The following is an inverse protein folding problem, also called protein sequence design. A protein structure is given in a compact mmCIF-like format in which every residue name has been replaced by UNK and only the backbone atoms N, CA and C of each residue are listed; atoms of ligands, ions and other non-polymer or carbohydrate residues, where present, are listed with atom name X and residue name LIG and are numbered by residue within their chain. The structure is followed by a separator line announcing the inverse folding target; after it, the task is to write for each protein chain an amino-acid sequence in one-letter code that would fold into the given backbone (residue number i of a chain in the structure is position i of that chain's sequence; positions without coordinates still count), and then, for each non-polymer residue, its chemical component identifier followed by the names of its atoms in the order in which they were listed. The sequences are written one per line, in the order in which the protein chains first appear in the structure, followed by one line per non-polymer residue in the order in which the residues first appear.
data_IF_850008172973
#
_entry.id   IF_850008172973
#
_cell.length_a   1.000
_cell.length_b   1.000
_cell.length_c   1.000
_cell.angle_alpha   90.00
_cell.angle_beta   90.00
_cell.angle_gamma   90.00
#
_symmetry.space_group_name_H-M   'P 1'
#
loop_
_entity.id
_entity.type
_entity.pdbx_description
1 polymer ?
#
# COMPACT_ATOMS: atom_id res chain seq x y z
N UNK A 1 22.72 -3.96 -2.55
CA UNK A 1 22.48 -5.38 -3.25
C UNK A 1 23.12 -6.86 -2.42
N UNK A 2 22.01 -7.97 -2.28
CA UNK A 2 22.41 -8.79 -1.05
C UNK A 2 20.96 -9.47 -0.72
N UNK A 3 21.10 -10.97 -0.03
CA UNK A 3 20.46 -11.72 0.53
C UNK A 3 20.64 -11.13 1.87
N UNK A 4 19.31 -11.41 2.73
CA UNK A 4 19.55 -10.95 4.28
C UNK A 4 18.57 -11.81 4.68
N UNK A 5 18.14 -11.48 5.94
CA UNK A 5 16.83 -11.92 6.95
C UNK A 5 15.71 -11.16 6.68
N UNK A 6 14.56 -11.82 6.04
CA UNK A 6 13.20 -10.82 6.36
C UNK A 6 12.70 -10.06 7.54
N UNK A 7 13.00 -8.83 8.13
CA UNK A 7 12.75 -8.41 9.68
C UNK A 7 11.07 -8.51 9.56
N UNK A 8 10.56 -9.13 10.49
CA UNK A 8 9.51 -9.37 10.91
C UNK A 8 9.15 -9.25 12.41
N UNK A 9 8.10 -8.44 12.48
CA UNK A 9 7.47 -7.41 13.68
C UNK A 9 6.45 -8.33 15.01
N UNK A 10 7.17 -10.00 14.80
CA UNK A 10 6.67 -11.19 15.73
C UNK A 10 7.02 -11.74 16.72
N UNK A 11 7.83 -11.31 17.51
CA UNK A 11 8.61 -12.18 18.38
C UNK A 11 7.33 -12.91 18.88
N UNK A 12 8.25 -14.32 19.41
CA UNK A 12 7.43 -15.48 19.46
C UNK A 12 6.25 -15.64 18.73
N UNK A 13 5.95 -15.45 17.82
CA UNK A 13 4.60 -15.51 16.97
C UNK A 13 3.26 -14.55 16.89
N UNK A 14 3.91 -13.51 17.94
CA UNK A 14 3.01 -12.75 18.30
C UNK A 14 3.23 -11.45 17.31
N UNK A 15 2.23 -10.67 16.49
CA UNK A 15 2.15 -9.60 15.77
C UNK A 15 2.07 -8.80 16.38
N UNK A 16 3.11 -7.94 16.49
CA UNK A 16 3.55 -6.94 17.64
C UNK A 16 2.61 -5.33 16.67
N UNK A 17 1.44 -5.25 16.81
CA UNK A 17 0.91 -4.01 16.70
C UNK A 17 0.66 -2.81 17.40
N UNK A 18 0.53 -1.90 16.82
CA UNK A 18 0.43 -0.60 17.23
C UNK A 18 -0.24 -0.32 18.66
N UNK A 19 -1.41 -0.91 19.02
CA UNK A 19 -2.60 -1.63 19.86
C UNK A 19 -1.58 -2.09 21.23
N UNK A 20 -1.07 -2.86 20.80
CA UNK A 20 -0.07 -4.19 21.52
C UNK A 20 1.05 -2.93 22.42
N UNK A 21 1.78 -2.39 21.76
CA UNK A 21 3.36 -1.80 21.66
C UNK A 21 2.62 -0.11 22.19
N UNK A 22 1.63 0.49 21.81
CA UNK A 22 1.69 1.97 22.21
C UNK A 22 0.34 1.89 23.12
N UNK A 23 -0.48 1.72 22.66
CA UNK A 23 -1.61 1.90 23.49
C UNK A 23 -2.00 1.07 24.56
N UNK A 24 -1.79 -0.02 24.85
CA UNK A 24 -1.94 -1.10 25.88
C UNK A 24 -1.66 -0.73 26.88
N UNK A 25 0.28 0.05 27.15
CA UNK A 25 0.65 0.32 27.90
C UNK A 25 0.24 2.01 28.74
N UNK A 26 -0.48 2.24 27.80
CA UNK A 26 -1.07 4.20 28.41
C UNK A 26 -2.39 3.88 28.14
N UNK A 27 -3.19 2.99 28.30
CA UNK A 27 -4.35 2.89 28.07
C UNK A 27 -5.11 3.10 29.59
N UNK A 28 -4.43 3.40 30.65
CA UNK A 28 -4.91 3.42 31.92
C UNK A 28 -4.72 5.41 32.14
N UNK A 29 -4.30 6.18 31.46
CA UNK A 29 -4.21 7.09 31.16
C UNK A 29 -5.52 7.93 31.53
N UNK A 30 -5.76 8.88 32.34
CA UNK A 30 -6.86 9.60 32.50
C UNK A 30 -7.01 10.80 31.53
N UNK A 31 -5.96 11.32 30.80
CA UNK A 31 -5.89 12.28 29.58
C UNK A 31 -6.25 11.60 28.44
N UNK A 32 -6.48 10.19 27.88
CA UNK A 32 -6.24 9.57 27.00
C UNK A 32 -7.93 9.03 26.99
N UNK A 33 -8.81 9.27 25.90
CA UNK A 33 -10.28 8.55 25.18
C UNK A 33 -10.03 8.02 24.07
N UNK A 34 -10.42 6.69 23.93
CA UNK A 34 -10.21 6.02 22.70
C UNK A 34 -11.57 5.35 23.00
N UNK A 35 -11.97 5.95 21.49
CA UNK A 35 -13.13 5.83 20.81
C UNK A 35 -13.34 4.34 19.74
N UNK A 36 -13.78 3.29 19.79
CA UNK A 36 -14.09 2.18 18.75
C UNK A 36 -15.47 2.51 18.25
N UNK A 37 -15.83 1.64 17.08
CA UNK A 37 -16.56 1.93 16.52
C UNK A 37 -17.68 2.92 15.95
N UNK A 38 -16.38 4.08 16.20
CA UNK A 38 -16.77 5.30 14.98
C UNK A 38 -16.39 5.93 14.02
N UNK A 39 -17.44 6.39 13.21
CA UNK A 39 -17.19 6.18 11.62
C UNK A 39 -16.84 7.97 11.71
N UNK A 40 -15.47 8.69 11.21
CA UNK A 40 -15.47 9.95 11.33
C UNK A 40 -16.11 10.23 10.00
N UNK A 41 -16.67 11.09 9.42
CA UNK A 41 -17.62 11.60 8.47
C UNK A 41 -16.83 12.48 7.80
N UNK A 42 -16.39 14.08 8.48
CA UNK A 42 -15.44 15.06 8.01
C UNK A 42 -14.68 15.62 8.81
N UNK A 43 -14.05 16.66 8.89
CA UNK A 43 -13.45 17.87 9.58
C UNK A 43 -14.55 18.55 9.61
N UNK A 44 -15.04 19.65 10.45
CA UNK A 44 -16.07 20.73 10.50
C UNK A 44 -14.70 21.95 10.39
N UNK A 45 -15.02 22.97 9.99
CA UNK A 45 -14.00 24.15 9.64
C UNK A 45 -15.33 25.24 9.88
N UNK A 46 -14.83 26.09 10.60
CA UNK A 46 -14.78 27.86 10.59
C UNK A 46 -13.60 28.56 9.70
N UNK A 47 -14.38 29.08 8.42
CA UNK A 47 -13.86 29.06 7.90
C UNK A 47 -12.18 28.46 7.04
N UNK A 48 -10.88 28.83 7.51
CA UNK A 48 -9.95 27.86 7.25
C UNK A 48 -9.73 27.10 8.36
N UNK A 49 -10.00 27.37 9.17
CA UNK A 49 -10.00 26.76 10.91
C UNK A 49 -10.20 25.47 11.11
N UNK A 50 -9.52 24.37 11.52
CA UNK A 50 -10.09 23.18 11.61
C UNK A 50 -10.79 23.45 13.12
N UNK A 51 -12.15 23.18 13.88
CA UNK A 51 -12.62 23.29 14.92
C UNK A 51 -12.92 21.45 15.42
N UNK A 52 -12.81 20.74 14.60
CA UNK A 52 -13.72 19.81 15.41
C UNK A 52 -14.09 18.47 13.90
N UNK A 53 -14.53 17.13 14.54
CA UNK A 53 -14.85 16.25 13.44
C UNK A 53 -16.13 15.98 13.54
N UNK A 54 -17.16 16.02 12.68
CA UNK A 54 -18.55 15.16 12.95
C UNK A 54 -18.46 13.36 12.83
N UNK A 55 -18.61 12.68 13.59
CA UNK A 55 -18.62 11.48 13.67
C UNK A 55 -20.45 10.98 13.50
N UNK A 56 -19.87 9.58 13.41
CA UNK A 56 -21.58 8.65 13.50
C UNK A 56 -21.51 7.73 14.07
N UNK A 57 -21.69 7.03 15.36
CA UNK A 57 -21.67 6.19 16.15
C UNK A 57 -23.06 4.98 16.46
N UNK A 58 -23.16 4.14 16.23
CA UNK A 58 -24.59 3.74 16.43
C UNK A 58 -25.82 4.62 15.55
N UNK A 59 -25.43 4.91 14.79
CA UNK A 59 -26.94 5.58 14.12
C UNK A 59 -27.03 7.03 14.63
N UNK A 60 -26.61 7.67 15.64
CA UNK A 60 -26.16 8.83 16.15
C UNK A 60 -24.77 9.74 15.59
N UNK A 61 -25.68 10.73 15.32
CA UNK A 61 -24.72 11.85 14.52
C UNK A 61 -24.25 12.71 15.59
N UNK A 62 -22.81 13.38 15.89
CA UNK A 62 -22.34 14.10 17.02
C UNK A 62 -21.10 14.73 16.29
N UNK A 63 -20.79 16.02 16.89
CA UNK A 63 -19.48 16.35 16.74
C UNK A 63 -18.69 16.59 18.08
N UNK A 64 -17.10 16.01 17.89
CA UNK A 64 -16.43 16.28 18.60
C UNK A 64 -15.48 17.33 18.84
N UNK A 65 -15.47 18.77 19.35
CA UNK A 65 -14.17 19.63 19.17
C UNK A 65 -13.06 19.04 19.45
N UNK A 66 -12.00 20.05 18.83
CA UNK A 66 -10.42 20.12 19.46
C UNK A 66 -9.38 21.17 18.76
N UNK A 67 -9.14 21.83 19.73
CA UNK A 67 -8.02 22.83 19.67
C UNK A 67 -7.02 22.76 18.50
N UNK A 68 -6.83 21.15 18.35
CA UNK A 68 -6.04 20.92 17.35
C UNK A 68 -6.51 19.42 16.71
N UNK A 69 -6.48 18.83 15.40
CA UNK A 69 -7.25 17.94 14.81
C UNK A 69 -5.69 17.49 13.94
N UNK A 70 -5.73 15.90 14.46
CA UNK A 70 -4.80 15.10 13.72
C UNK A 70 -5.22 14.27 12.73
N UNK A 71 -5.10 13.96 11.64
CA UNK A 71 -5.77 12.88 10.89
C UNK A 71 -4.75 12.03 10.58
N UNK A 72 -4.92 10.86 11.02
CA UNK A 72 -4.20 10.09 11.04
C UNK A 72 -4.60 8.56 10.10
N UNK A 73 -5.90 8.40 9.19
CA UNK A 73 -6.43 7.31 8.61
C UNK A 73 -5.66 7.25 7.91
N UNK A 74 -4.45 6.93 7.43
CA UNK A 74 -3.67 5.88 5.90
C UNK A 74 -3.85 7.14 5.06
N UNK A 75 -3.08 6.17 4.25
CA UNK A 75 -3.10 6.86 2.66
C UNK A 75 -4.26 6.80 2.15
N UNK A 76 -5.26 5.97 2.67
CA UNK A 76 -6.57 5.85 1.70
C UNK A 76 -7.52 7.05 2.45
N UNK A 77 -7.30 6.05 3.89
CA UNK A 77 -8.62 7.30 4.47
C UNK A 77 -8.09 9.04 4.74
N UNK A 78 -7.21 9.23 4.60
CA UNK A 78 -6.70 10.28 5.27
C UNK A 78 -6.99 11.44 4.25
N UNK A 79 -6.57 11.29 2.64
CA UNK A 79 -7.32 12.03 1.64
C UNK A 79 -8.40 12.14 1.30
N UNK A 80 -9.22 10.79 1.90
CA UNK A 80 -10.73 10.62 1.82
C UNK A 80 -11.50 11.63 2.59
N UNK A 81 -11.17 11.82 3.96
CA UNK A 81 -11.65 12.56 4.81
C UNK A 81 -11.53 13.84 4.31
N UNK A 82 -10.64 14.38 4.01
CA UNK A 82 -10.04 16.01 3.81
C UNK A 82 -11.13 15.75 2.33
N UNK A 83 -11.22 15.32 1.55
CA UNK A 83 -12.42 15.32 0.11
C UNK A 83 -13.66 15.90 0.71
N UNK A 84 -13.98 14.78 1.59
CA UNK A 84 -15.39 14.68 2.26
C UNK A 84 -15.52 16.21 3.17
N UNK A 85 -14.56 16.68 3.88
CA UNK A 85 -14.20 17.92 4.33
C UNK A 85 -14.30 19.28 3.82
N UNK A 86 -14.15 18.95 2.17
CA UNK A 86 -14.27 20.44 1.28
C UNK A 86 -12.40 20.56 1.00
N UNK A 87 -11.82 19.92 1.60
CA UNK A 87 -10.16 20.13 0.99
C UNK A 87 -9.85 19.22 -0.02
N UNK A 88 -9.44 19.35 -1.52
CA UNK A 88 -9.25 18.56 -2.52
C UNK A 88 -9.41 19.27 -3.75
N UNK A 89 -9.15 18.53 -4.78
CA UNK A 89 -9.13 19.24 -6.00
C UNK A 89 -10.82 19.75 -6.05
N UNK A 90 -11.16 21.06 -6.64
CA UNK A 90 -12.34 21.56 -6.50
C UNK A 90 -13.20 21.54 -7.39
N UNK A 91 -12.82 20.93 -8.90
CA UNK A 91 -13.62 20.44 -10.05
C UNK A 91 -14.67 18.85 -9.57
N UNK A 92 -13.52 18.22 -9.02
CA UNK A 92 -14.00 16.99 -8.26
C UNK A 92 -15.19 17.13 -7.12
N UNK A 93 -14.98 17.54 -6.16
CA UNK A 93 -15.67 17.97 -4.73
C UNK A 93 -17.07 18.65 -5.52
N UNK A 94 -16.83 19.47 -6.53
CA UNK A 94 -18.19 20.26 -7.01
C UNK A 94 -18.81 19.13 -7.47
N UNK A 95 -18.45 18.24 -8.69
CA UNK A 95 -18.79 17.20 -9.30
C UNK A 95 -19.29 16.30 -8.24
N UNK A 96 -19.17 15.94 -6.71
CA UNK A 96 -19.89 14.95 -5.83
C UNK A 96 -20.99 16.04 -5.08
N UNK A 97 -20.80 17.02 -5.00
CA UNK A 97 -21.81 17.81 -4.63
C UNK A 97 -21.29 18.64 -3.00
N UNK A 98 -19.90 18.55 -2.89
CA UNK A 98 -19.44 18.53 -1.80
C UNK A 98 -18.64 20.62 -1.74
N UNK A 99 -18.85 20.72 -0.90
CA UNK A 99 -18.69 22.85 -0.18
C UNK A 99 -17.73 22.44 -0.12
N UNK A 100 -16.84 23.81 -1.14
CA UNK A 100 -15.27 23.81 -1.07
C UNK A 100 -15.02 24.61 -0.13
N UNK A 101 -13.94 24.03 0.87
CA UNK A 101 -13.52 25.17 1.55
C UNK A 101 -11.86 25.04 1.13
N UNK A 102 -11.16 24.28 0.90
CA UNK A 102 -9.96 24.58 0.25
C UNK A 102 -9.58 24.34 -0.91
N UNK A 103 -9.36 24.57 -2.36
CA UNK A 103 -9.00 23.78 -3.01
C UNK A 103 -7.09 23.16 -3.26
N UNK A 104 -7.30 22.17 -3.48
CA UNK A 104 -5.85 21.13 -3.07
C UNK A 104 -5.53 20.30 -3.72
N UNK A 105 -4.95 20.85 -5.23
CA UNK A 105 -5.28 19.20 -6.16
C UNK A 105 -4.27 18.28 -6.19
N UNK A 106 -3.45 18.14 -5.08
CA UNK A 106 -2.61 17.43 -4.47
C UNK A 106 -2.87 16.57 -3.53
N UNK A 107 -4.70 16.60 -3.11
CA UNK A 107 -5.18 15.66 -2.51
C UNK A 107 -6.03 14.27 -3.24
N UNK A 108 -4.98 13.70 -2.78
CA UNK A 108 -5.34 11.92 -3.30
C UNK A 108 -4.83 11.75 -4.76
N UNK A 109 -3.86 12.84 -5.39
CA UNK A 109 -2.96 12.48 -6.21
C UNK A 109 -1.15 11.96 -5.22
N UNK A 110 -0.47 11.28 -6.66
CA UNK A 110 0.71 10.80 -6.29
C UNK A 110 0.39 9.50 -5.35
N UNK A 111 -0.57 8.70 -5.61
CA UNK A 111 -0.67 7.50 -4.90
C UNK A 111 0.64 6.75 -5.17
N UNK A 112 1.14 6.20 -4.07
CA UNK A 112 2.47 5.07 -4.35
C UNK A 112 2.06 3.94 -3.36
N UNK A 113 2.53 3.05 -4.90
CA UNK A 113 2.25 1.66 -3.89
C UNK A 113 3.97 0.78 -4.28
N UNK A 114 4.36 -0.55 -3.84
CA UNK A 114 4.79 -1.44 -4.72
C UNK A 114 4.62 -2.45 -5.30
N UNK A 115 4.51 -1.99 -6.95
CA UNK A 115 3.67 -3.20 -7.82
C UNK A 115 4.17 -4.56 -7.30
N UNK A 116 3.54 -5.60 -7.33
CA UNK A 116 3.79 -6.64 -6.77
C UNK A 116 3.82 -8.11 -7.54
N UNK A 117 3.88 -8.97 -8.20
CA UNK A 117 3.87 -10.04 -8.82
C UNK A 117 4.06 -11.69 -8.16
N UNK A 118 3.79 -13.13 -8.29
CA UNK A 118 3.88 -14.26 -7.84
C UNK A 118 4.63 -14.56 -8.92
N UNK A 119 5.64 -15.14 -9.10
CA UNK A 119 5.98 -16.66 -9.90
C UNK A 119 5.31 -17.63 -8.94
N UNK A 120 5.16 -19.00 -9.56
CA UNK A 120 4.01 -19.99 -8.57
C UNK A 120 4.40 -21.25 -8.69
N UNK A 121 5.12 -21.79 -7.87
CA UNK A 121 5.73 -23.55 -7.76
C UNK A 121 5.02 -24.34 -7.21
N UNK A 122 4.56 -25.77 -7.77
CA UNK A 122 4.28 -27.04 -7.30
C UNK A 122 5.38 -27.29 -6.46
N UNK A 123 4.94 -27.99 -5.05
CA UNK A 123 6.26 -28.68 -4.15
C UNK A 123 5.94 -29.76 -4.56
N UNK A 124 7.17 -30.87 -4.24
CA UNK A 124 7.02 -32.09 -4.64
C UNK A 124 6.19 -32.72 -4.17
N UNK A 125 6.02 -34.58 -4.46
CA UNK A 125 5.02 -35.31 -3.71
C UNK A 125 5.67 -35.35 -2.05
N UNK A 126 4.94 -35.43 -1.38
CA UNK A 126 5.69 -35.87 -0.03
C UNK A 126 6.63 -34.93 0.60
N UNK A 127 6.51 -33.82 0.19
CA UNK A 127 7.02 -32.40 0.72
C UNK A 127 5.99 -31.62 1.39
N UNK A 128 6.59 -31.27 2.93
CA UNK A 128 5.66 -30.82 3.84
C UNK A 128 5.87 -29.56 4.22
N UNK A 129 4.83 -28.14 3.91
CA UNK A 129 5.35 -26.80 4.64
C UNK A 129 4.76 -26.73 5.63
N UNK A 130 6.04 -26.85 7.02
CA UNK A 130 5.84 -26.52 8.70
C UNK A 130 5.14 -25.60 8.58
N UNK A 131 3.81 -25.52 8.96
CA UNK A 131 2.57 -24.62 9.40
C UNK A 131 3.19 -23.01 10.05
N UNK A 132 3.66 -23.40 11.05
CA UNK A 132 4.51 -22.82 12.18
C UNK A 132 5.40 -22.04 11.73
N UNK A 133 6.17 -22.06 10.50
CA UNK A 133 7.26 -21.42 10.16
C UNK A 133 6.95 -19.75 9.12
N UNK A 134 7.48 -19.06 9.21
CA UNK A 134 6.89 -17.91 8.92
C UNK A 134 7.11 -18.10 7.38
N UNK A 135 6.19 -17.51 6.95
CA UNK A 135 5.72 -17.72 5.55
C UNK A 135 6.43 -16.72 4.53
N UNK A 136 7.82 -15.72 5.21
CA UNK A 136 8.96 -15.47 4.59
C UNK A 136 10.02 -15.50 5.27
N UNK A 137 11.12 -15.55 5.13
CA UNK A 137 12.13 -15.87 5.89
C UNK A 137 13.79 -15.15 5.54
N UNK A 138 13.52 -14.70 4.32
CA UNK A 138 14.48 -14.16 3.77
C UNK A 138 14.28 -12.98 2.42
N UNK A 139 14.81 -12.02 2.02
CA UNK A 139 14.62 -11.60 0.70
C UNK A 139 15.95 -11.06 0.31
N UNK A 140 16.17 -11.00 -1.63
CA UNK A 140 17.33 -10.52 -1.86
C UNK A 140 16.19 -9.02 -2.70
N UNK A 141 17.51 -8.47 -2.26
CA UNK A 141 17.40 -6.80 -2.91
C UNK A 141 18.36 -6.07 -3.35
N UNK A 142 18.05 -5.90 -4.79
CA UNK A 142 19.15 -6.11 -5.86
C UNK A 142 18.84 -4.10 -6.77
N UNK A 143 19.33 -3.94 -7.40
CA UNK A 143 19.91 -3.06 -8.42
C UNK A 143 19.49 -3.13 -9.69
N UNK A 144 18.17 -3.09 -10.34
CA UNK A 144 18.08 -3.22 -11.78
C UNK A 144 18.79 -2.97 -12.96
N UNK A 145 19.30 -3.66 -14.05
CA UNK A 145 20.02 -3.24 -14.96
C UNK A 145 19.70 -1.75 -15.42
N UNK A 146 20.94 -0.64 -15.06
CA UNK A 146 20.60 0.37 -15.85
C UNK A 146 19.65 1.30 -14.76
N UNK A 147 19.22 0.99 -13.53
CA UNK A 147 18.96 1.83 -12.70
C UNK A 147 19.73 2.68 -11.96
N UNK A 148 19.37 4.33 -11.82
CA UNK A 148 20.42 5.30 -10.72
C UNK A 148 19.65 4.60 -9.34
N UNK A 149 18.54 3.76 -9.39
CA UNK A 149 17.99 3.79 -7.57
C UNK A 149 18.72 2.54 -6.93
N UNK A 150 19.22 2.92 -6.06
CA UNK A 150 20.05 1.35 -5.65
C UNK A 150 18.93 0.38 -4.53
N UNK A 151 18.88 -0.34 -4.54
CA UNK A 151 17.93 -1.43 -4.08
C UNK A 151 16.55 -1.37 -4.48
N UNK A 152 16.25 -0.99 -5.81
CA UNK A 152 15.18 -0.82 -6.04
C UNK A 152 13.71 -2.07 -6.67
N UNK A 153 14.19 -3.32 -6.72
CA UNK A 153 14.11 -4.47 -6.59
C UNK A 153 14.05 -5.40 -5.45
N UNK A 154 12.47 -5.55 -5.45
CA UNK A 154 13.07 -7.22 -4.26
C UNK A 154 12.08 -8.58 -4.59
N UNK A 155 12.96 -9.77 -4.31
CA UNK A 155 12.87 -11.20 -4.81
C UNK A 155 12.36 -11.78 -3.20
N UNK A 156 11.35 -12.31 -2.72
CA UNK A 156 10.48 -12.39 -2.12
C UNK A 156 10.30 -14.08 -2.04
N UNK A 157 11.08 -14.97 -1.29
CA UNK A 157 10.80 -16.42 -1.58
C UNK A 157 9.54 -16.61 -0.54
N UNK A 158 8.63 -17.00 -0.68
CA UNK A 158 7.41 -17.57 0.34
C UNK A 158 6.82 -18.89 0.67
N UNK A 159 6.67 -19.77 1.54
CA UNK A 159 6.22 -20.97 1.82
C UNK A 159 4.86 -21.43 1.50
N UNK A 160 3.87 -20.50 1.74
CA UNK A 160 2.76 -20.65 1.38
C UNK A 160 1.88 -18.83 1.51
N UNK A 161 0.48 -19.19 1.40
CA UNK A 161 -0.27 -18.03 1.39
C UNK A 161 -1.18 -17.33 2.65
N UNK A 162 -0.84 -16.55 3.49
CA UNK A 162 -1.69 -16.80 4.49
C UNK A 162 -2.65 -15.89 4.11
N UNK A 163 -3.18 -15.53 2.84
CA UNK A 163 -4.87 -15.64 2.08
C UNK A 163 -5.31 -15.98 1.38
N UNK A 164 -4.71 -17.09 1.17
CA UNK A 164 -5.56 -18.24 0.35
C UNK A 164 -4.99 -19.38 0.93
N UNK A 165 -5.50 -19.66 2.14
CA UNK A 165 -5.78 -21.59 2.55
C UNK A 165 -6.12 -22.46 1.99
N UNK A 166 -7.11 -22.35 1.09
CA UNK A 166 -7.64 -22.98 0.20
C UNK A 166 -6.76 -23.64 -0.91
N UNK A 167 -6.15 -22.85 -1.29
CA UNK A 167 -4.72 -23.11 -2.51
C UNK A 167 -4.05 -24.24 -1.97
N UNK A 168 -3.48 -25.19 -3.43
CA UNK A 168 -2.40 -26.62 -3.31
C UNK A 168 -1.92 -25.44 -2.43
N UNK A 169 -0.59 -26.46 -1.57
CA UNK A 169 0.59 -25.98 -1.23
C UNK A 169 1.33 -25.40 -2.44
N UNK A 170 1.47 -24.39 -2.51
CA UNK A 170 2.36 -24.16 -3.52
C UNK A 170 3.71 -23.28 -2.72
N UNK A 171 5.32 -23.11 -3.63
CA UNK A 171 6.32 -22.20 -3.12
C UNK A 171 5.77 -20.66 -4.24
N UNK A 172 5.59 -19.87 -3.51
CA UNK A 172 5.79 -18.50 -4.06
C UNK A 172 6.96 -17.45 -4.54
N UNK A 173 7.28 -17.03 -5.34
CA UNK A 173 8.51 -16.10 -5.27
C UNK A 173 7.62 -14.77 -5.66
N UNK A 174 7.46 -13.70 -4.74
CA UNK A 174 7.61 -12.39 -5.42
C UNK A 174 8.69 -11.83 -5.44
N UNK A 175 8.63 -10.61 -6.36
CA UNK A 175 9.08 -9.87 -7.28
C UNK A 175 8.46 -8.43 -7.35
N UNK A 176 8.46 -7.53 -6.05
CA UNK A 176 8.33 -6.34 -5.65
C UNK A 176 9.06 -5.41 -6.51
N UNK A 177 8.66 -3.94 -7.25
CA UNK A 177 9.39 -2.98 -7.45
C UNK A 177 8.95 -1.89 -6.61
N UNK A 178 10.16 -2.02 -5.90
CA UNK A 178 10.37 -0.90 -4.80
C UNK A 178 10.21 0.46 -4.43
N UNK A 179 10.64 1.25 -5.09
CA UNK A 179 10.40 2.60 -5.88
C UNK A 179 10.28 2.98 -7.29
N UNK A 180 9.11 2.55 -8.30
CA UNK A 180 7.75 3.04 -9.43
C UNK A 180 8.42 4.22 -9.63
N UNK A 181 8.34 4.71 -11.20
CA UNK A 181 8.70 5.66 -11.46
C UNK A 181 6.95 6.58 -11.49
N UNK A 182 6.02 5.60 -12.45
CA UNK A 182 4.80 5.51 -12.09
C UNK A 182 3.94 5.77 -10.48
N UNK A 183 2.73 7.12 -10.69
CA UNK A 183 2.28 6.76 -9.37
C UNK A 183 0.55 7.06 -10.03
N UNK A 184 -0.15 6.52 -9.35
CA UNK A 184 -1.61 6.73 -9.16
C UNK A 184 -2.05 7.46 -8.60
N UNK A 185 -3.67 7.68 -8.41
CA UNK A 185 -4.42 8.39 -7.83
C UNK A 185 -5.53 7.73 -7.09
N UNK A 186 -6.16 8.59 -5.75
CA UNK A 186 -7.28 8.68 -5.70
C UNK A 186 -8.69 9.59 -5.49
N UNK A 187 -9.62 9.52 -5.93
CA UNK A 187 -10.48 9.82 -6.32
C UNK A 187 -12.14 9.92 -5.40
N UNK A 188 -12.36 10.69 -5.19
CA UNK A 188 -14.04 10.75 -4.42
C UNK A 188 -14.87 10.50 -5.59
N UNK A 189 -16.02 9.24 -5.18
CA UNK A 189 -17.12 8.60 -5.79
C UNK A 189 -18.24 8.99 -5.52
N UNK A 190 -18.12 9.68 -4.03
CA UNK A 190 -19.53 9.89 -3.32
C UNK A 190 -19.46 11.02 -1.88
N UNK A 191 -19.99 11.81 -1.55
CA UNK A 191 -20.63 12.49 -0.17
C UNK A 191 -20.53 11.61 0.63
N UNK A 192 -20.93 10.62 0.67
CA UNK A 192 -21.02 9.58 1.57
C UNK A 192 -19.85 8.74 1.72
N UNK A 193 -19.63 9.07 3.00
CA UNK A 193 -18.11 8.91 3.80
C UNK A 193 -18.33 6.76 3.70
N UNK A 194 -19.33 6.42 3.62
CA UNK A 194 -19.05 4.79 3.77
C UNK A 194 -19.10 4.23 2.19
N UNK A 195 -19.13 5.59 1.47
CA UNK A 195 -18.68 4.90 -0.16
C UNK A 195 -16.96 4.92 -0.41
N UNK A 196 -16.62 3.77 -0.91
CA UNK A 196 -15.00 4.27 -0.60
C UNK A 196 -14.33 5.09 -2.01
N UNK A 197 -13.50 5.80 -2.10
CA UNK A 197 -12.71 6.31 -2.91
C UNK A 197 -12.68 5.35 -4.09
N UNK A 198 -12.56 5.78 -5.39
CA UNK A 198 -11.75 5.18 -6.47
C UNK A 198 -10.32 5.08 -6.46
N UNK A 199 -9.95 3.83 -6.30
CA UNK A 199 -8.44 4.06 -6.57
C UNK A 199 -7.95 3.53 -7.43
N UNK A 200 -7.48 4.17 -8.44
CA UNK A 200 -6.24 4.04 -9.35
C UNK A 200 -4.75 3.45 -8.90
N UNK A 201 -4.31 2.66 -8.80
CA UNK A 201 -2.96 2.44 -8.82
C UNK A 201 -1.90 3.22 -10.19
N UNK A 202 -2.46 3.02 -11.69
CA UNK A 202 -1.24 2.78 -12.38
C UNK A 202 0.10 1.97 -12.55
N UNK A 203 -0.45 0.87 -11.95
CA UNK A 203 0.55 0.48 -12.44
C UNK A 203 1.26 -0.03 -13.62
N UNK A 204 2.86 -0.21 -13.50
CA UNK A 204 3.13 -0.54 -14.91
C UNK A 204 3.15 0.04 -16.05
N UNK A 205 2.27 1.59 -15.98
CA UNK A 205 1.76 2.41 -17.35
C UNK A 205 3.47 2.87 -17.82
N UNK A 206 4.34 3.30 -16.62
CA UNK A 206 5.50 3.37 -17.19
C UNK A 206 6.54 2.36 -18.11
N UNK A 207 7.32 2.94 -18.82
CA UNK A 207 7.43 1.94 -19.76
C UNK A 207 8.87 1.43 -18.65
N UNK A 208 9.77 2.36 -18.15
CA UNK A 208 10.72 1.91 -17.28
C UNK A 208 10.44 0.52 -16.10
N UNK A 209 9.22 0.85 -15.31
CA UNK A 209 9.02 0.47 -14.55
C UNK A 209 8.32 -1.36 -14.88
N UNK A 210 7.74 -1.40 -16.16
CA UNK A 210 7.69 -2.99 -16.60
C UNK A 210 8.93 -2.83 -17.02
N UNK A 211 9.74 -2.55 -17.76
CA UNK A 211 11.17 -3.22 -18.07
C UNK A 211 11.95 -3.36 -16.48
N UNK A 212 11.92 -3.14 -15.67
CA UNK A 212 12.13 -3.58 -14.16
C UNK A 212 11.33 -4.76 -13.67
N UNK A 213 10.33 -4.71 -13.84
CA UNK A 213 9.50 -5.96 -13.53
C UNK A 213 9.82 -6.98 -14.12
N UNK A 214 9.96 -6.41 -15.51
CA UNK A 214 10.41 -8.12 -16.74
C UNK A 214 11.46 -8.17 -15.99
N UNK A 215 12.97 -8.10 -15.66
CA UNK A 215 13.98 -8.04 -15.10
C UNK A 215 14.08 -9.21 -14.22
N UNK A 216 12.88 -8.55 -13.10
CA UNK A 216 12.61 -9.23 -11.47
C UNK A 216 11.98 -10.63 -12.06
N UNK A 217 11.17 -10.62 -12.97
CA UNK A 217 10.42 -12.17 -12.78
C UNK A 217 11.54 -13.01 -13.49
N UNK A 218 12.30 -12.90 -14.80
CA UNK A 218 12.98 -13.69 -14.87
C UNK A 218 14.03 -14.09 -14.48
N UNK A 219 14.55 -12.71 -13.00
CA UNK A 219 15.43 -13.24 -12.01
C UNK A 219 14.73 -14.15 -11.22
N UNK A 220 13.50 -14.50 -10.94
CA UNK A 220 12.93 -14.58 -10.10
C UNK A 220 12.55 -16.70 -10.51
N UNK A 221 12.08 -16.27 -11.72
CA UNK A 221 12.37 -17.99 -12.32
C UNK A 221 13.79 -18.48 -12.47
N UNK A 222 14.73 -17.77 -12.97
CA UNK A 222 16.47 -18.47 -12.53
C UNK A 222 16.63 -18.76 -11.30
N UNK A 223 15.93 -18.42 -10.73
CA UNK A 223 16.32 -18.64 -9.08
C UNK A 223 15.66 -19.85 -8.73
N UNK A 224 14.41 -20.17 -9.28
CA UNK A 224 13.85 -21.41 -8.78
C UNK A 224 14.40 -22.44 -9.56
N UNK A 225 15.15 -21.95 -10.78
CA UNK A 225 15.00 -22.99 -11.54
C UNK A 225 16.83 -23.46 -11.14
N UNK A 226 17.56 -23.04 -9.79
CA UNK A 226 18.42 -22.95 -9.72
C UNK A 226 18.83 -24.84 -8.76
N UNK A 227 19.94 -25.27 -8.64
CA UNK A 227 20.01 -26.52 -7.91
C UNK A 227 20.00 -26.60 -6.59
N UNK A 228 19.86 -25.57 -5.63
CA UNK A 228 19.70 -25.22 -4.18
C UNK A 228 17.74 -25.36 -3.95
N UNK A 229 16.74 -24.93 -5.67
CA UNK A 229 15.68 -25.57 -4.90
C UNK A 229 15.50 -27.01 -5.68
N UNK A 230 16.37 -27.92 -6.09
CA UNK A 230 15.88 -29.13 -6.22
C UNK A 230 15.34 -29.64 -4.83
N UNK A 231 13.80 -30.79 -5.17
CA UNK A 231 13.53 -31.40 -4.23
C UNK A 231 12.42 -29.98 -3.38
N UNK A 232 12.33 -28.48 -3.34
CA UNK A 232 11.44 -27.87 -2.79
C UNK A 232 10.58 -27.48 -4.12
N UNK A 233 10.87 -27.35 -5.45
CA UNK A 233 9.95 -26.88 -6.44
C UNK A 233 9.97 -27.85 -7.25
N UNK A 234 8.74 -28.47 -8.16
CA UNK A 234 8.55 -29.63 -8.74
C UNK A 234 8.32 -28.76 -10.19
N UNK A 235 6.88 -27.98 -10.59
CA UNK A 235 6.57 -27.35 -11.16
C UNK A 235 6.34 -26.15 -11.59
N UNK A 236 6.38 -24.96 -12.35
CA UNK A 236 6.30 -24.05 -12.38
C UNK A 236 5.09 -24.09 -12.82
N UNK A 237 4.05 -23.25 -12.18
CA UNK A 237 2.30 -23.06 -12.25
C UNK A 237 2.33 -21.57 -13.34
N UNK A 238 3.12 -20.72 -12.82
CA UNK A 238 2.62 -19.23 -13.59
C UNK A 238 4.02 -18.45 -13.32
N UNK A 239 4.88 -17.57 -14.04
CA UNK A 239 3.88 -17.66 -15.22
C UNK A 239 4.61 -18.92 -16.19
N UNK A 240 4.11 -18.99 -17.30
CA UNK A 240 4.41 -20.16 -18.35
C UNK A 240 5.25 -19.66 -19.21
N UNK A 241 5.60 -21.30 -20.11
CA UNK A 241 6.54 -21.12 -21.29
C UNK A 241 6.11 -20.04 -22.11
N UNK A 242 5.26 -20.08 -22.19
CA UNK A 242 4.63 -18.80 -23.20
C UNK A 242 4.78 -17.62 -22.93
N UNK A 243 4.39 -17.40 -21.52
CA UNK A 243 4.52 -16.40 -20.69
C UNK A 243 5.72 -15.53 -21.13
N UNK A 244 7.03 -16.34 -20.36
CA UNK A 244 8.09 -16.04 -20.75
C UNK A 244 8.99 -15.66 -22.33
N UNK A 245 8.22 -16.17 -23.39
CA UNK A 245 8.48 -16.19 -24.21
C UNK A 245 9.35 -14.98 -24.97
N UNK A 246 8.35 -13.86 -24.90
CA UNK A 246 8.61 -12.76 -25.26
C UNK A 246 8.36 -11.83 -24.90
N UNK A 247 9.10 -10.32 -24.83
CA UNK A 247 8.77 -9.39 -23.42
C UNK A 247 7.38 -8.69 -23.45
N UNK A 248 6.76 -8.65 -25.14
CA UNK A 248 5.29 -8.44 -24.73
C UNK A 248 4.03 -9.78 -24.26
N UNK A 249 4.73 -10.83 -24.47
CA UNK A 249 3.82 -11.72 -23.54
C UNK A 249 4.05 -12.06 -21.95
N UNK A 250 4.93 -11.17 -21.97
CA UNK A 250 5.38 -11.21 -20.34
C UNK A 250 4.87 -9.93 -19.86
N UNK A 251 5.02 -8.99 -20.53
CA UNK A 251 4.10 -7.53 -20.34
C UNK A 251 2.65 -7.38 -19.91
N UNK A 252 2.05 -8.58 -20.88
CA UNK A 252 0.50 -9.05 -20.82
C UNK A 252 0.31 -10.05 -19.09
N UNK A 253 1.28 -11.04 -18.95
CA UNK A 253 1.22 -11.43 -17.87
C UNK A 253 1.18 -10.97 -16.96
N UNK A 254 2.56 -9.44 -16.62
CA UNK A 254 2.21 -8.82 -15.82
C UNK A 254 1.23 -7.87 -15.48
N UNK A 255 0.75 -7.24 -16.60
CA UNK A 255 -0.40 -6.65 -16.25
C UNK A 255 -1.76 -7.33 -15.45
N UNK A 256 -1.94 -8.84 -15.81
CA UNK A 256 -2.68 -9.64 -15.77
C UNK A 256 -2.94 -10.01 -13.98
N UNK A 257 -1.21 -9.96 -13.79
CA UNK A 257 -1.30 -10.25 -12.32
C UNK A 257 -0.30 -9.28 -11.23
N UNK A 258 -0.27 -8.35 -11.78
CA UNK A 258 0.22 -7.08 -10.70
C UNK A 258 -0.97 -6.91 -9.68
N UNK A 259 -0.09 -7.11 -8.66
CA UNK A 259 -1.52 -6.46 -7.41
C UNK A 259 -0.38 -5.54 -6.46
N UNK A 260 -1.07 -5.21 -5.22
CA UNK A 260 -0.64 -4.39 -4.47
C UNK A 260 0.11 -5.28 -3.36
N UNK A 261 1.38 -4.38 -3.45
CA UNK A 261 2.57 -4.96 -1.97
C UNK A 261 1.83 -4.45 -0.36
N UNK A 262 0.58 -3.54 -0.64
CA UNK A 262 0.00 -2.84 0.53
C UNK A 262 1.15 -2.09 1.00
N UNK A 263 1.97 -1.17 0.64
CA UNK A 263 2.53 -0.36 1.24
C UNK A 263 2.15 1.47 0.62
N UNK A 264 0.83 1.12 0.38
CA UNK A 264 0.12 2.56 -0.05
C UNK A 264 0.40 3.61 0.92
N UNK A 265 0.50 4.73 -0.04
CA UNK A 265 1.76 6.57 0.60
C UNK A 265 1.70 6.84 -0.34
N UNK A 266 1.96 8.39 0.03
CA UNK A 266 2.04 9.65 -1.31
C UNK A 266 0.95 10.81 -1.40
N UNK A 267 -0.91 9.99 -0.98
CA UNK A 267 -1.69 10.53 -1.18
C UNK A 267 -1.88 11.74 -0.83
N UNK A 268 -1.01 12.27 0.57
CA UNK A 268 -1.32 13.93 0.99
C UNK A 268 0.46 13.88 0.88
N UNK A 269 0.65 14.39 0.16
CA UNK A 269 2.32 14.77 -0.31
C UNK A 269 2.87 15.93 0.46
N UNK A 270 4.00 15.37 0.90
CA UNK A 270 4.72 16.48 1.96
C UNK A 270 5.60 17.19 0.10
N UNK A 271 5.52 18.54 0.73
CA UNK A 271 6.74 18.93 -0.20
C UNK A 271 6.88 20.53 -0.05
N UNK A 272 7.94 21.16 -0.69
CA UNK A 272 7.34 22.59 -0.63
C UNK A 272 6.39 23.42 -1.03
N UNK A 273 6.37 25.32 -0.60
CA UNK A 273 5.38 25.68 -0.87
C UNK A 273 5.66 25.82 -2.75
N UNK A 274 6.44 26.07 -3.18
CA UNK A 274 6.40 25.79 -4.86
C UNK A 274 6.21 24.72 -5.22
N UNK A 275 5.57 23.59 -4.87
CA UNK A 275 5.49 22.76 -5.40
C UNK A 275 3.67 22.61 -5.36
N UNK A 276 3.09 22.55 -6.70
CA UNK A 276 1.56 22.99 -6.52
C UNK A 276 0.76 21.41 -6.07
N UNK A 277 1.53 20.41 -5.86
CA UNK A 277 0.94 18.83 -5.68
C UNK A 277 1.40 18.69 -3.75
N UNK A 278 1.83 19.80 -3.43
CA UNK A 278 2.05 19.41 -2.11
C UNK A 278 0.83 20.11 -0.99
N UNK A 279 0.50 18.82 0.02
CA UNK A 279 -0.77 19.06 0.72
C UNK A 279 -0.07 19.54 1.94
N UNK A 280 0.88 18.96 2.39
CA UNK A 280 1.32 19.43 4.06
C UNK A 280 3.11 19.66 3.41
N UNK A 281 3.49 20.70 4.64
CA UNK A 281 4.58 21.03 4.79
C UNK A 281 5.49 20.23 5.79
N UNK A 282 6.68 20.10 6.10
CA UNK A 282 7.66 19.45 6.62
C UNK A 282 7.00 18.71 8.03
N UNK A 283 6.02 19.97 8.80
CA UNK A 283 5.49 19.45 10.28
C UNK A 283 4.29 18.61 10.09
N UNK A 284 3.81 18.22 8.65
CA UNK A 284 2.79 17.36 8.17
C UNK A 284 1.67 18.49 8.60
N UNK A 285 1.48 19.79 8.66
CA UNK A 285 0.51 20.49 8.41
C UNK A 285 -0.39 20.85 7.02
N UNK A 286 -1.37 20.61 7.02
CA UNK A 286 -2.06 20.87 5.77
C UNK A 286 -1.91 22.30 5.35
N UNK A 287 -1.53 22.92 4.11
CA UNK A 287 -1.36 24.35 4.03
C UNK A 287 -2.41 24.70 3.39
N UNK A 288 -2.53 26.06 3.92
CA UNK A 288 -3.71 26.71 3.72
C UNK A 288 -5.06 26.36 4.54
N UNK A 289 -4.80 25.21 5.60
CA UNK A 289 -5.38 25.31 6.53
C UNK A 289 -4.86 25.54 8.59
N UNK A 290 -5.74 25.94 9.16
CA UNK A 290 -5.17 26.25 10.47
C UNK A 290 -6.15 25.49 11.66
#
# INVERSE_FOLDING_TARGET
TGVGAFPMNNPEGIRMSTALTYINPIRHRLNLTIRANVLVRRIVFDGSRAKGVELDSGGERFVVEGEEIILSAGAIGSPHILMLSGVGPAKQLQAQGVLLVLDSPGVGQNLRDHPLVFTRYLIPEGYSIDPNAPWAQLCLRYTAEGSSTRDDLMILPSSSSPFSPEEAPVVRIGCGLELPVGSGELTLRSSNPEVQPQINYHYLEEPWDIQRMREGVRLAVSLAEHEAYKGIVAERVSPTDSDLATDDALDAWLLANVSSFQHVSGTCKMGPASDPLAVVDQYCKVRGIE
#
